data_IF_477690880742
#
_entry.id   IF_477690880742
#
_cell.length_a   1.000
_cell.length_b   1.000
_cell.length_c   1.000
_cell.angle_alpha   90.00
_cell.angle_beta   90.00
_cell.angle_gamma   90.00
#
_symmetry.space_group_name_H-M   'P 1'
#
loop_
_entity.id
_entity.type
_entity.pdbx_description
1 polymer ?
#
# COMPACT_ATOMS: atom_id res chain seq x y z
N UNK A 1 7.26 -28.40 -10.74
CA UNK A 1 6.94 -28.32 -9.36
C UNK A 1 7.60 -27.48 -8.96
N UNK A 2 7.29 -25.89 -8.38
CA UNK A 2 8.16 -24.51 -7.85
C UNK A 2 8.60 -25.07 -6.42
N UNK A 3 9.66 -24.91 -6.33
CA UNK A 3 10.53 -25.15 -4.52
C UNK A 3 9.42 -24.37 -3.51
N UNK A 4 9.02 -24.57 -2.51
CA UNK A 4 8.45 -23.66 -1.57
C UNK A 4 9.64 -22.95 -0.82
N UNK A 5 10.02 -21.74 -0.93
CA UNK A 5 11.21 -21.13 -0.79
C UNK A 5 10.75 -20.03 0.59
N UNK A 6 9.26 -19.62 1.02
CA UNK A 6 8.84 -18.74 1.59
C UNK A 6 9.34 -17.48 1.10
N UNK A 7 9.47 -16.15 2.06
CA UNK A 7 10.11 -15.22 1.59
C UNK A 7 11.57 -15.18 0.91
N UNK A 8 12.33 -16.05 0.52
CA UNK A 8 13.32 -15.91 -0.19
C UNK A 8 13.17 -16.52 -1.33
N UNK A 9 13.38 -15.35 -2.10
CA UNK A 9 13.18 -15.34 -3.85
C UNK A 9 14.26 -16.38 -4.20
N UNK A 10 15.16 -17.11 -3.72
CA UNK A 10 15.80 -18.48 -4.56
C UNK A 10 16.46 -17.98 -5.53
N UNK A 11 16.07 -16.80 -6.33
CA UNK A 11 16.48 -16.49 -7.94
C UNK A 11 15.65 -15.53 -8.55
N UNK A 12 16.42 -14.44 -9.00
CA UNK A 12 15.66 -13.24 -9.55
C UNK A 12 14.64 -13.38 -10.76
N UNK A 13 14.66 -14.27 -11.50
CA UNK A 13 13.94 -15.14 -12.51
C UNK A 13 12.29 -15.66 -11.89
N UNK A 14 12.83 -16.53 -11.11
CA UNK A 14 11.00 -16.00 -10.14
C UNK A 14 10.62 -14.64 -9.92
N UNK A 15 11.06 -13.46 -9.93
CA UNK A 15 10.26 -11.91 -9.73
C UNK A 15 10.10 -11.98 -11.46
N UNK A 16 10.55 -12.36 -12.56
CA UNK A 16 10.71 -11.74 -13.87
C UNK A 16 9.47 -12.76 -14.38
N UNK A 17 9.02 -14.58 -13.80
CA UNK A 17 8.20 -15.06 -14.14
C UNK A 17 7.07 -14.64 -14.06
N UNK A 18 7.07 -14.18 -12.49
CA UNK A 18 5.69 -13.58 -11.76
C UNK A 18 5.35 -12.17 -12.61
N UNK A 19 6.12 -11.25 -12.76
CA UNK A 19 5.35 -10.00 -13.80
C UNK A 19 5.62 -10.24 -14.88
N UNK A 20 5.76 -11.59 -15.66
CA UNK A 20 5.90 -11.72 -17.15
C UNK A 20 3.79 -12.12 -17.11
N UNK A 21 4.03 -12.97 -16.30
CA UNK A 21 3.05 -13.71 -15.83
C UNK A 21 1.51 -12.49 -15.67
N UNK A 22 1.88 -11.67 -14.65
CA UNK A 22 0.57 -10.43 -14.36
C UNK A 22 1.05 -10.00 -16.10
N UNK A 23 1.90 -9.68 -16.89
CA UNK A 23 2.00 -8.64 -18.13
C UNK A 23 0.84 -9.64 -19.11
N UNK A 24 0.87 -10.65 -18.71
CA UNK A 24 0.38 -11.47 -19.82
C UNK A 24 -1.31 -11.73 -19.60
N UNK A 25 -1.90 -11.23 -18.55
CA UNK A 25 -2.95 -11.34 -17.73
C UNK A 25 -3.35 -10.12 -18.12
N UNK A 26 -2.43 -8.83 -18.86
CA UNK A 26 -2.99 -7.27 -19.42
C UNK A 26 -3.03 -6.44 -18.47
N UNK A 27 -2.55 -6.81 -17.20
CA UNK A 27 -2.30 -5.85 -16.29
C UNK A 27 -1.47 -4.44 -16.29
N UNK A 28 -1.84 -3.22 -16.13
CA UNK A 28 -1.30 -2.55 -16.33
C UNK A 28 -0.65 -1.54 -15.10
N UNK A 29 -1.27 -1.96 -13.55
CA UNK A 29 -1.10 -1.55 -12.63
C UNK A 29 -0.85 -2.52 -11.14
N UNK A 30 -0.04 -2.35 -10.71
CA UNK A 30 0.34 -3.33 -9.76
C UNK A 30 0.35 -2.85 -8.26
N UNK A 31 0.33 -3.54 -6.90
CA UNK A 31 -0.34 -2.92 -5.63
C UNK A 31 0.86 -4.40 -5.01
N UNK A 32 1.60 -3.77 -4.48
CA UNK A 32 3.07 -4.46 -3.95
C UNK A 32 3.02 -4.19 -2.35
N UNK A 33 1.79 -5.17 -2.17
CA UNK A 33 1.16 -5.44 -0.54
C UNK A 33 2.33 -6.53 0.28
N UNK A 34 2.30 -6.63 1.88
CA UNK A 34 2.00 -5.33 2.37
C UNK A 34 3.47 -4.83 2.69
N UNK A 35 4.34 -4.76 2.02
CA UNK A 35 5.66 -4.02 2.61
C UNK A 35 6.81 -3.88 1.18
N UNK A 36 7.61 -3.23 1.14
CA UNK A 36 8.57 -2.88 0.37
C UNK A 36 9.03 -4.53 -0.31
N UNK A 37 8.50 -4.56 -1.71
CA UNK A 37 10.02 -6.04 -2.21
C UNK A 37 10.91 -5.71 -2.58
N UNK A 38 11.77 -7.17 -3.03
CA UNK A 38 12.79 -6.97 -3.16
C UNK A 38 13.11 -5.83 -4.61
N UNK A 39 14.32 -5.04 -3.93
CA UNK A 39 14.62 -4.11 -5.39
C UNK A 39 14.55 -4.30 -6.64
N UNK A 40 14.61 -5.65 -7.12
CA UNK A 40 14.67 -5.84 -8.71
C UNK A 40 12.87 -6.39 -8.96
N UNK A 41 12.20 -5.93 -8.12
CA UNK A 41 10.29 -6.08 -8.78
C UNK A 41 10.73 -4.67 -9.36
N UNK A 42 10.81 -3.68 -8.47
CA UNK A 42 10.56 -2.14 -9.11
C UNK A 42 11.65 -1.69 -10.43
N UNK A 43 12.89 -2.19 -10.42
CA UNK A 43 13.48 -2.49 -11.57
C UNK A 43 12.89 -3.14 -12.65
N UNK A 44 12.03 -4.26 -12.21
CA UNK A 44 11.24 -4.72 -13.75
C UNK A 44 10.40 -4.03 -14.38
N UNK A 45 9.72 -3.75 -12.99
CA UNK A 45 8.07 -2.99 -13.17
C UNK A 45 8.73 -2.00 -14.40
N UNK A 46 10.05 -1.09 -13.83
CA UNK A 46 10.63 0.03 -14.76
C UNK A 46 10.69 -0.04 -16.19
N UNK A 47 11.10 -1.45 -16.34
CA UNK A 47 11.52 -2.03 -17.90
C UNK A 47 9.96 -2.29 -18.42
N UNK A 48 9.64 -3.42 -17.74
CA UNK A 48 8.37 -3.83 -18.60
C UNK A 48 6.74 -2.52 -18.28
N UNK A 49 6.98 -1.35 -18.00
CA UNK A 49 6.28 -0.47 -17.87
C UNK A 49 4.88 -0.84 -17.13
N UNK A 50 4.96 -1.16 -16.27
CA UNK A 50 4.15 -1.52 -15.16
C UNK A 50 3.94 -0.55 -14.06
N UNK A 51 2.76 0.40 -13.51
CA UNK A 51 2.87 1.24 -12.94
C UNK A 51 2.79 0.39 -11.30
N UNK A 52 2.98 1.33 -10.66
CA UNK A 52 3.43 0.07 -9.27
C UNK A 52 3.00 1.04 -7.91
N UNK A 53 2.25 0.91 -6.85
CA UNK A 53 1.55 1.18 -5.46
C UNK A 53 2.67 0.51 -4.73
N UNK A 54 3.61 0.93 -3.65
CA UNK A 54 4.37 0.28 -3.12
C UNK A 54 4.35 1.21 -1.82
N UNK A 55 4.10 0.06 -0.69
CA UNK A 55 3.42 0.04 0.61
C UNK A 55 4.39 -0.25 1.87
N UNK A 56 4.30 0.42 2.64
CA UNK A 56 4.53 0.08 4.43
C UNK A 56 4.06 -1.18 5.19
N UNK A 57 4.49 -1.86 5.77
CA UNK A 57 3.77 -2.93 6.89
C UNK A 57 3.45 -2.20 8.11
N UNK A 58 2.46 -0.98 7.68
CA UNK A 58 1.45 -0.68 9.54
C UNK A 58 -0.13 -1.38 8.64
N UNK A 59 0.06 -1.99 8.50
CA UNK A 59 -1.01 -3.90 8.50
C UNK A 59 -1.55 -3.73 9.83
N UNK A 60 -2.92 -3.46 10.11
CA UNK A 60 -3.91 -4.13 11.11
C UNK A 60 -3.41 -3.03 12.30
N UNK A 61 -2.89 -1.81 12.69
CA UNK A 61 -2.44 -1.10 13.65
C UNK A 61 -3.75 -0.52 13.79
N UNK A 62 -3.67 -0.72 15.57
CA UNK A 62 -4.74 -0.21 16.08
C UNK A 62 -4.19 1.20 17.08
N UNK A 63 -5.09 1.80 17.85
CA UNK A 63 -4.68 2.77 18.61
C UNK A 63 -3.54 2.37 19.73
N UNK A 64 -3.39 1.62 20.11
CA UNK A 64 -2.07 1.06 20.84
C UNK A 64 -1.07 0.77 19.71
N UNK A 65 -1.03 0.70 18.51
CA UNK A 65 0.07 0.72 17.65
C UNK A 65 0.63 1.74 16.98
N UNK A 66 -0.30 2.73 17.06
CA UNK A 66 0.02 4.15 16.66
C UNK A 66 0.52 4.82 17.83
N UNK A 67 0.11 4.70 18.98
CA UNK A 67 0.44 5.48 20.08
C UNK A 67 2.29 4.80 19.82
N UNK A 68 2.64 3.29 20.44
CA UNK A 68 3.87 3.61 20.49
C UNK A 68 4.42 3.72 19.41
N UNK A 69 4.05 3.72 17.50
CA UNK A 69 5.01 4.22 16.89
C UNK A 69 4.82 6.07 16.65
N UNK A 70 4.06 6.62 17.18
CA UNK A 70 4.14 8.22 17.60
C UNK A 70 5.23 8.53 18.56
N UNK A 71 5.72 7.36 19.53
CA UNK A 71 7.09 7.57 20.26
C UNK A 71 8.26 7.08 19.39
N UNK A 72 8.20 5.72 19.37
CA UNK A 72 9.52 5.10 18.53
C UNK A 72 10.10 5.56 17.25
N UNK A 73 8.40 6.31 16.33
CA UNK A 73 8.60 6.33 15.03
C UNK A 73 9.50 5.48 14.18
N UNK A 74 9.08 4.55 14.26
CA UNK A 74 9.91 3.16 13.31
C UNK A 74 9.26 3.33 11.83
N UNK A 75 7.96 3.25 11.85
CA UNK A 75 6.99 3.16 10.72
C UNK A 75 7.37 4.89 10.07
N UNK A 76 7.81 5.64 10.09
CA UNK A 76 8.18 6.78 9.73
C UNK A 76 9.66 6.69 8.88
N UNK A 77 10.53 6.07 10.08
CA UNK A 77 11.70 5.46 9.31
C UNK A 77 11.36 4.56 7.92
N UNK A 78 10.40 3.59 8.13
CA UNK A 78 10.20 2.50 7.35
C UNK A 78 9.37 3.57 6.35
N UNK A 79 9.03 4.37 6.25
CA UNK A 79 8.33 5.14 5.24
C UNK A 79 9.35 5.70 4.44
N UNK A 80 10.20 6.62 5.13
CA UNK A 80 11.33 7.50 4.25
C UNK A 80 12.54 6.80 3.39
N UNK A 81 12.64 5.19 4.36
CA UNK A 81 13.73 4.10 3.56
C UNK A 81 12.91 3.89 2.18
N UNK A 82 11.75 3.23 2.54
CA UNK A 82 11.21 2.98 1.15
C UNK A 82 11.15 3.40 -0.09
N UNK A 83 10.62 5.52 0.31
CA UNK A 83 10.78 6.24 -0.91
C UNK A 83 12.40 6.61 -1.31
N UNK A 84 13.52 6.80 -0.35
CA UNK A 84 14.59 6.86 -0.48
C UNK A 84 15.24 5.57 -1.34
N UNK A 85 15.14 4.69 -1.20
CA UNK A 85 15.38 3.38 -1.84
C UNK A 85 14.97 3.50 -3.71
N UNK A 86 14.01 3.85 -3.62
CA UNK A 86 13.31 3.66 -4.90
C UNK A 86 12.62 4.99 -5.32
N UNK A 87 13.22 6.14 -4.39
CA UNK A 87 13.33 7.45 -5.48
C UNK A 87 13.10 7.40 -6.82
N UNK A 88 14.09 7.24 -7.56
CA UNK A 88 14.47 7.03 -8.85
C UNK A 88 13.80 5.97 -9.97
N UNK A 89 12.60 5.02 -8.89
CA UNK A 89 11.57 4.17 -9.52
C UNK A 89 10.32 4.75 -10.53
N UNK A 90 10.10 5.19 -12.17
CA UNK A 90 9.27 5.59 -12.51
C UNK A 90 8.32 4.78 -12.76
N UNK A 91 8.07 3.79 -12.58
CA UNK A 91 7.13 2.34 -12.79
C UNK A 91 6.32 2.87 -11.03
N UNK A 92 7.00 3.23 -10.00
CA UNK A 92 6.32 3.66 -9.06
C UNK A 92 5.48 4.94 -8.77
N UNK A 93 4.48 4.94 -8.61
CA UNK A 93 3.24 6.05 -9.11
C UNK A 93 2.39 6.51 -7.51
N UNK A 94 1.80 5.54 -6.72
CA UNK A 94 1.85 5.69 -5.92
C UNK A 94 2.58 4.76 -4.01
N UNK A 95 2.65 5.64 -3.29
CA UNK A 95 3.18 5.53 -1.93
C UNK A 95 1.78 4.98 -1.06
N UNK A 96 1.71 4.14 -0.47
CA UNK A 96 0.91 3.12 0.15
C UNK A 96 1.15 3.39 1.89
N UNK A 97 0.67 4.04 2.44
CA UNK A 97 0.72 4.45 3.79
C UNK A 97 0.45 3.43 5.37
N UNK A 98 -0.64 2.84 4.73
CA UNK A 98 -1.47 2.33 5.90
C UNK A 98 -2.48 0.97 4.66
N UNK A 99 -2.33 -0.40 5.86
CA UNK A 99 -3.66 -1.24 5.00
C UNK A 99 -4.67 -1.92 6.72
N UNK A 100 -5.87 -1.68 6.50
CA UNK A 100 -6.39 -2.20 7.45
C UNK A 100 -6.69 -1.68 8.56
N UNK A 101 -5.77 -0.74 9.03
CA UNK A 101 -5.40 -0.31 10.19
C UNK A 101 -6.97 0.36 11.04
N UNK A 102 -7.20 -0.16 12.32
CA UNK A 102 -8.33 -0.15 12.81
C UNK A 102 -8.80 1.09 13.57
N UNK A 103 -8.05 1.94 13.86
CA UNK A 103 -8.35 3.55 14.66
C UNK A 103 -8.30 4.50 13.47
N UNK A 104 -9.37 4.49 12.91
CA UNK A 104 -9.98 5.88 12.02
C UNK A 104 -8.89 7.21 12.34
N UNK A 105 -9.56 7.67 13.88
CA UNK A 105 -8.48 9.21 14.18
C UNK A 105 -6.71 9.11 13.96
N UNK A 106 -6.24 8.21 14.69
CA UNK A 106 -4.90 7.84 14.71
C UNK A 106 -4.50 7.69 13.41
N UNK A 107 -5.04 7.17 12.72
CA UNK A 107 -4.64 6.63 10.91
C UNK A 107 -4.36 7.93 10.38
N UNK A 108 -5.92 8.66 10.39
CA UNK A 108 -5.62 10.04 9.78
C UNK A 108 -4.57 11.07 10.43
N UNK A 109 -4.55 10.73 11.40
CA UNK A 109 -3.38 11.36 12.17
C UNK A 109 -1.99 11.26 11.55
N UNK A 110 -1.23 9.87 11.51
CA UNK A 110 -0.46 9.53 11.09
C UNK A 110 -0.12 9.73 9.19
N UNK A 111 -1.28 9.43 8.61
CA UNK A 111 -1.12 9.81 7.04
C UNK A 111 -0.75 10.92 6.69
N UNK A 112 -1.69 11.91 7.83
CA UNK A 112 -1.53 13.33 7.44
C UNK A 112 -0.11 14.09 7.47
N UNK A 113 0.35 13.52 8.61
CA UNK A 113 1.69 13.46 8.86
C UNK A 113 3.03 13.47 8.04
N UNK A 114 2.88 11.91 7.13
CA UNK A 114 3.93 11.38 6.33
C UNK A 114 3.47 11.81 4.59
N UNK A 115 2.27 12.11 4.63
CA UNK A 115 1.57 13.13 3.29
C UNK A 115 2.55 14.55 3.38
N UNK A 116 2.26 14.88 4.44
CA UNK A 116 2.96 16.48 4.92
C UNK A 116 4.65 16.02 4.42
N UNK A 117 4.76 15.58 5.18
CA UNK A 117 6.67 15.10 5.49
C UNK A 117 7.32 14.79 3.64
N UNK A 118 6.57 13.87 3.11
CA UNK A 118 6.86 13.84 1.66
C UNK A 118 6.61 15.18 0.95
N UNK A 119 5.38 15.94 1.23
CA UNK A 119 5.34 16.81 0.28
C UNK A 119 6.25 18.29 0.64
N UNK A 120 6.43 18.00 2.04
CA UNK A 120 7.78 19.46 2.13
C UNK A 120 9.22 18.91 2.59
N UNK A 121 9.56 17.81 2.82
CA UNK A 121 10.92 17.08 3.17
C UNK A 121 11.54 16.62 2.15
N UNK A 122 10.68 16.00 1.16
CA UNK A 122 11.68 15.12 0.07
C UNK A 122 10.37 14.80 -1.01
N UNK A 123 9.86 16.11 -1.56
CA UNK A 123 9.09 15.74 -2.71
C UNK A 123 9.17 15.24 -4.29
N UNK A 124 8.68 13.90 -4.05
CA UNK A 124 8.86 13.24 -5.97
C UNK A 124 7.64 13.51 -6.84
N UNK A 125 6.93 13.89 -6.78
CA UNK A 125 5.22 14.51 -7.34
C UNK A 125 4.78 13.12 -7.37
N UNK A 126 5.01 12.17 -6.79
CA UNK A 126 3.88 11.11 -6.27
C UNK A 126 2.82 11.19 -4.97
N UNK A 127 2.16 10.40 -5.70
CA UNK A 127 0.65 10.30 -4.83
C UNK A 127 0.84 9.29 -3.48
N UNK A 128 0.08 9.84 -2.55
CA UNK A 128 -0.19 8.95 -1.55
C UNK A 128 -1.65 8.23 -1.57
N UNK A 129 -1.05 6.76 -0.74
CA UNK A 129 -2.49 6.12 -0.73
C UNK A 129 -2.57 5.74 0.70
N UNK A 130 -3.90 4.71 0.55
CA UNK A 130 -4.01 3.91 1.68
C UNK A 130 -4.87 2.30 1.22
N UNK A 131 -5.20 1.99 1.76
CA UNK A 131 -6.20 0.89 1.80
C UNK A 131 -6.73 0.72 3.10
N UNK A 132 -8.24 1.32 3.41
CA UNK A 132 -9.44 0.67 4.72
C UNK A 132 -9.64 -0.25 4.37
N UNK A 133 -10.20 -0.62 5.44
CA UNK A 133 -11.47 -1.88 5.13
C UNK A 133 -12.73 -0.93 5.22
N UNK A 134 -13.63 -1.42 4.22
CA UNK A 134 -14.43 -1.17 4.32
C UNK A 134 -15.85 -0.58 5.27
N UNK A 135 -15.73 -2.34 6.22
CA UNK A 135 -16.62 -2.37 7.24
C UNK A 135 -16.12 -1.15 8.37
N UNK A 136 -15.02 -0.56 8.19
CA UNK A 136 -14.75 0.25 9.10
C UNK A 136 -14.69 1.91 8.54
N UNK A 137 -16.13 2.36 8.32
CA UNK A 137 -16.16 3.95 8.13
C UNK A 137 -16.53 4.04 6.41
N UNK A 138 -16.72 2.73 5.26
CA UNK A 138 -16.59 3.29 4.15
C UNK A 138 -16.94 4.20 3.54
N UNK A 139 -17.09 4.93 2.83
CA UNK A 139 -17.27 6.47 2.25
C UNK A 139 -17.10 7.55 3.14
N UNK A 140 -17.71 6.91 4.37
CA UNK A 140 -17.60 7.93 5.26
C UNK A 140 -16.21 8.12 6.16
N UNK A 141 -15.19 7.38 5.62
CA UNK A 141 -13.59 7.33 6.16
C UNK A 141 -13.07 8.54 6.22
N UNK A 142 -12.50 9.29 7.60
CA UNK A 142 -12.30 10.35 7.66
C UNK A 142 -10.61 10.50 7.11
N UNK A 143 -10.04 9.24 7.38
CA UNK A 143 -8.85 9.22 6.61
C UNK A 143 -8.38 9.23 5.37
N UNK A 144 -9.39 9.04 4.62
CA UNK A 144 -9.76 9.28 3.51
C UNK A 144 -9.03 10.67 3.01
N UNK A 145 -9.29 11.66 3.46
CA UNK A 145 -8.72 12.90 3.75
C UNK A 145 -7.66 13.33 3.94
N UNK A 146 -6.52 12.46 3.73
CA UNK A 146 -5.60 12.60 4.52
C UNK A 146 -4.59 12.34 3.59
N UNK A 147 -4.95 11.54 2.48
CA UNK A 147 -4.04 10.91 1.22
C UNK A 147 -4.89 11.38 -0.09
N UNK A 148 -4.20 11.19 -1.20
CA UNK A 148 -4.61 12.07 -2.31
C UNK A 148 -5.15 11.17 -2.94
N UNK A 149 -5.19 9.96 -3.01
CA UNK A 149 -5.60 9.18 -3.87
C UNK A 149 -6.75 7.81 -2.48
N UNK A 150 -7.79 7.79 -2.78
CA UNK A 150 -8.88 7.11 -1.40
C UNK A 150 -8.70 5.83 -2.17
N UNK A 151 -8.54 4.80 -1.22
CA UNK A 151 -8.59 3.27 -1.49
C UNK A 151 -9.27 2.49 -0.14
N UNK A 152 -10.08 1.17 -0.89
CA UNK A 152 -11.05 0.71 0.16
C UNK A 152 -10.17 -0.84 -0.15
N UNK A 153 -10.37 -1.88 0.94
CA UNK A 153 -10.46 -3.38 0.76
C UNK A 153 -12.14 -3.42 1.03
N UNK A 154 -12.61 -4.48 -0.42
CA UNK A 154 -14.06 -4.94 -0.39
C UNK A 154 -14.01 -6.25 -0.51
N UNK A 155 -15.07 -7.38 0.18
CA UNK A 155 -14.95 -8.40 -0.02
C UNK A 155 -16.77 -8.95 -0.04
N UNK A 156 -17.63 -8.13 -0.92
CA UNK A 156 -19.09 -8.36 -0.85
C UNK A 156 -19.12 -9.23 -1.50
N UNK A 157 -20.36 -9.99 -0.98
CA UNK A 157 -20.59 -11.37 -1.17
C UNK A 157 -19.18 -12.94 -0.99
N UNK A 158 -18.46 -12.74 0.02
CA UNK A 158 -17.87 -13.43 0.68
C UNK A 158 -17.22 -13.30 2.43
N UNK A 159 -16.82 -12.05 2.75
CA UNK A 159 -16.57 -11.61 3.96
C UNK A 159 -18.34 -10.79 4.50
N UNK A 160 -18.57 -10.16 3.72
CA UNK A 160 -19.41 -9.26 4.36
C UNK A 160 -21.03 -10.52 4.85
N UNK A 161 -21.58 -10.78 5.85
CA UNK A 161 -22.65 -11.31 6.24
C UNK A 161 -23.82 -11.17 5.87
N UNK A 162 -23.97 -9.73 5.38
CA UNK A 162 -25.45 -9.43 4.46
C UNK A 162 -25.17 -9.44 3.08
N UNK A 163 -26.01 -10.61 2.51
CA UNK A 163 -26.21 -10.72 1.01
C UNK A 163 -26.35 -9.59 0.79
N UNK A 164 -25.82 -8.70 -0.51
CA UNK A 164 -26.10 -8.33 -1.78
C UNK A 164 -26.74 -6.64 -1.74
N UNK A 165 -27.30 -6.54 -0.60
CA UNK A 165 -28.04 -5.49 -0.32
C UNK A 165 -27.61 -4.53 0.50
N UNK A 166 -26.13 -4.03 0.72
CA UNK A 166 -25.36 -3.47 1.44
C UNK A 166 -24.22 -2.65 0.93
N UNK A 167 -24.07 -3.12 -0.68
CA UNK A 167 -22.99 -2.09 -1.36
C UNK A 167 -23.42 -0.60 -1.10
N UNK A 168 -22.60 0.16 -0.18
CA UNK A 168 -23.17 1.30 -0.32
C UNK A 168 -23.28 1.83 -2.03
N UNK A 169 -23.69 2.74 -2.39
CA UNK A 169 -23.67 3.31 -3.31
C UNK A 169 -22.39 4.48 -3.23
N UNK A 170 -21.32 3.75 -3.87
CA UNK A 170 -19.99 4.45 -3.76
C UNK A 170 -19.36 4.76 -5.44
N UNK A 171 -20.57 5.70 -6.12
CA UNK A 171 -20.68 6.01 -7.27
C UNK A 171 -21.82 7.28 -7.23
#
# INVERSE_FOLDING_TARGET
MRIDTGRTIGSIERISDDLSTIKDLNVSFLRTAHYPNHPYTYLLTDRMGLAVAEEIPTWWFDAYHFADQKQRRIADQMWCEMIFRDYNRPSIILWSGTNEAISNERRREFLTRINRDLKQNYYDGRLVTQSAATDRGGPDDSSMKAVDVAGWTMYFGLFAEDHITKVPAMF
#
